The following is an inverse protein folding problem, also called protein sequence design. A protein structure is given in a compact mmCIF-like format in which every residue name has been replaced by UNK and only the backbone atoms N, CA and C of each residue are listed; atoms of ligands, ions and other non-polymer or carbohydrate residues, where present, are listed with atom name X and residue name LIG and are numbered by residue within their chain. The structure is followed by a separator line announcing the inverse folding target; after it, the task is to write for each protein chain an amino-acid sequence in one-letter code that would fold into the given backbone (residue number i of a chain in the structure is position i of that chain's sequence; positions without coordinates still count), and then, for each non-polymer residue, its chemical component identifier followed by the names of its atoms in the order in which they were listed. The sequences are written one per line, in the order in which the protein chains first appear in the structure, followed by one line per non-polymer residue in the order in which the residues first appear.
data_IF_762390795255
#
_entry.id   IF_762390795255
#
_cell.length_a   1.000
_cell.length_b   1.000
_cell.length_c   1.000
_cell.angle_alpha   90.00
_cell.angle_beta   90.00
_cell.angle_gamma   90.00
#
_symmetry.space_group_name_H-M   'P 1'
#
loop_
_entity.id
_entity.type
_entity.pdbx_description
1 polymer ?
#
# COMPACT_ATOMS: atom_id res chain seq x y z
N UNK A 1 4.73 3.38 15.95
CA UNK A 1 4.11 2.78 14.50
C UNK A 1 3.26 1.49 14.90
N UNK A 2 1.95 1.42 13.68
CA UNK A 2 1.34 0.29 13.78
C UNK A 2 1.98 -0.73 13.43
N UNK A 3 1.32 -1.84 14.04
CA UNK A 3 1.52 -3.26 13.46
C UNK A 3 0.71 -2.96 12.21
N UNK A 4 1.81 -4.24 11.41
CA UNK A 4 1.31 -4.04 9.74
C UNK A 4 -0.23 -4.90 9.90
N UNK A 5 -0.56 -5.85 10.88
CA UNK A 5 -1.96 -6.54 10.55
C UNK A 5 -3.35 -5.40 10.92
N UNK A 6 -2.95 -4.94 11.58
CA UNK A 6 -4.27 -3.20 12.09
C UNK A 6 -4.37 -2.69 10.48
N UNK A 7 -3.34 -2.44 9.78
CA UNK A 7 -3.21 -1.95 8.63
C UNK A 7 -4.19 -2.81 7.82
N UNK A 8 -3.82 -3.64 7.97
CA UNK A 8 -4.52 -4.86 6.93
C UNK A 8 -5.76 -4.65 7.00
N UNK A 9 -6.23 -5.15 8.37
CA UNK A 9 -7.65 -5.01 8.79
C UNK A 9 -8.46 -3.91 8.71
N UNK A 10 -7.69 -2.68 8.25
CA UNK A 10 -8.66 -1.63 8.00
C UNK A 10 -9.06 -1.61 6.36
N UNK A 11 -8.08 -2.24 5.63
CA UNK A 11 -7.92 -2.39 4.08
C UNK A 11 -9.11 -3.73 3.98
N UNK A 12 -9.48 -4.06 4.85
CA UNK A 12 -9.92 -5.70 4.57
C UNK A 12 -8.94 -6.69 3.77
N UNK A 13 -7.96 -6.96 4.28
CA UNK A 13 -7.58 -7.62 3.54
C UNK A 13 -7.11 -8.79 4.53
N UNK A 14 -7.58 -10.22 3.91
CA UNK A 14 -7.39 -11.20 4.53
C UNK A 14 -5.85 -11.93 4.95
N UNK A 15 -5.49 -12.72 6.17
CA UNK A 15 -4.53 -13.06 7.17
C UNK A 15 -3.54 -14.22 5.76
N UNK A 16 -4.17 -14.65 4.82
CA UNK A 16 -3.68 -15.15 3.78
C UNK A 16 -3.08 -14.88 2.53
N UNK A 17 -3.47 -13.45 2.21
CA UNK A 17 -3.17 -12.63 1.60
C UNK A 17 -1.71 -11.90 1.98
N UNK A 18 -1.08 -11.81 3.31
CA UNK A 18 -0.46 -11.37 3.44
C UNK A 18 1.34 -12.10 3.65
N UNK A 19 2.25 -11.86 3.55
CA UNK A 19 3.53 -13.19 3.07
C UNK A 19 4.78 -11.80 4.33
N UNK A 20 4.35 -12.32 5.69
CA UNK A 20 4.88 -11.12 6.68
C UNK A 20 6.59 -11.38 7.12
N UNK A 21 6.95 -10.03 6.75
CA UNK A 21 8.82 -9.73 7.28
C UNK A 21 8.59 -8.83 8.76
N UNK A 22 8.65 -9.76 9.82
CA UNK A 22 8.47 -8.68 10.88
C UNK A 22 7.44 -8.20 10.95
N UNK A 23 7.15 -7.65 12.50
CA UNK A 23 5.47 -7.08 12.77
C UNK A 23 5.10 -6.07 12.10
N UNK A 24 6.03 -4.64 11.09
CA UNK A 24 5.95 -3.86 10.41
C UNK A 24 6.12 -3.72 9.01
N UNK A 25 6.16 -5.01 8.22
CA UNK A 25 6.15 -5.28 6.74
C UNK A 25 5.67 -6.39 6.42
N UNK A 26 4.73 -6.08 5.34
CA UNK A 26 4.49 -7.82 4.96
C UNK A 26 4.11 -7.21 2.96
N UNK A 27 4.66 -8.26 2.18
CA UNK A 27 4.53 -8.11 1.24
C UNK A 27 3.00 -9.02 0.49
N UNK A 28 2.12 -8.60 -0.52
CA UNK A 28 1.09 -8.96 -0.85
C UNK A 28 0.57 -10.05 -1.73
N UNK A 29 -0.13 -10.95 -1.42
CA UNK A 29 -0.11 -12.20 -2.79
C UNK A 29 -0.68 -11.33 -3.71
N UNK A 30 -0.67 -11.68 -4.81
CA UNK A 30 -1.15 -10.99 -6.20
C UNK A 30 -3.09 -11.28 -6.16
N UNK A 31 -3.07 -12.14 -5.90
CA UNK A 31 -4.46 -12.66 -5.59
C UNK A 31 -5.33 -12.06 -4.63
N UNK A 32 -5.13 -11.02 -3.66
CA UNK A 32 -5.72 -9.92 -3.05
C UNK A 32 -6.06 -8.50 -3.87
N UNK A 33 -5.64 -8.80 -5.23
CA UNK A 33 -6.06 -7.59 -6.25
C UNK A 33 -7.15 -7.62 -6.08
N UNK A 34 -8.03 -6.50 -6.18
CA UNK A 34 -9.66 -6.74 -6.57
C UNK A 34 -9.82 -7.02 -8.02
N UNK A 35 -10.90 -8.37 -8.47
CA UNK A 35 -11.10 -8.65 -9.79
C UNK A 35 -11.75 -7.42 -10.40
N UNK A 36 -11.03 -6.42 -11.39
CA UNK A 36 -11.13 -5.37 -12.03
C UNK A 36 -13.08 -4.85 -12.21
N UNK A 37 -14.28 -5.29 -11.54
CA UNK A 37 -15.73 -5.18 -11.80
C UNK A 37 -16.13 -4.66 -10.43
N UNK A 38 -15.53 -5.09 -9.34
CA UNK A 38 -16.33 -4.81 -7.79
C UNK A 38 -16.60 -3.31 -7.64
N UNK A 39 -15.40 -2.24 -7.70
CA UNK A 39 -15.65 -1.20 -7.24
C UNK A 39 -15.60 0.02 -8.35
N UNK A 40 -15.69 1.30 -7.96
CA UNK A 40 -15.05 2.25 -8.75
C UNK A 40 -13.25 2.49 -8.38
N UNK A 41 -12.55 2.71 -9.48
CA UNK A 41 -11.17 3.16 -9.14
C UNK A 41 -11.25 4.09 -8.01
N UNK A 42 -10.21 4.36 -7.54
CA UNK A 42 -10.00 5.23 -6.37
C UNK A 42 -9.35 6.62 -7.18
N UNK A 43 -9.24 7.86 -6.68
CA UNK A 43 -8.62 8.73 -6.85
C UNK A 43 -7.01 8.47 -7.76
N UNK A 44 -6.32 9.35 -8.80
CA UNK A 44 -5.11 8.80 -8.88
C UNK A 44 -4.74 10.48 -8.41
N UNK A 45 -3.74 10.54 -7.87
CA UNK A 45 -3.04 11.70 -7.97
C UNK A 45 -1.59 11.56 -7.55
N UNK A 46 -0.84 12.31 -8.53
CA UNK A 46 0.28 12.11 -9.21
C UNK A 46 1.31 13.60 -8.14
N UNK A 47 2.16 13.11 -7.37
CA UNK A 47 2.93 13.95 -6.72
C UNK A 47 4.56 13.97 -7.39
N UNK A 48 4.80 15.12 -7.91
CA UNK A 48 6.16 15.20 -8.78
C UNK A 48 7.32 16.73 -7.85
N UNK A 49 8.04 16.85 -8.62
CA UNK A 49 8.85 17.83 -8.14
C UNK A 49 9.73 18.11 -9.60
N UNK A 50 10.35 19.55 -8.94
CA UNK A 50 10.77 19.99 -9.79
C UNK A 50 12.73 19.90 -9.91
N UNK A 51 13.11 19.99 -11.13
CA UNK A 51 14.71 19.57 -11.58
C UNK A 51 15.21 19.24 -9.70
N UNK A 52 15.71 18.25 -9.42
CA UNK A 52 16.69 18.53 -8.10
C UNK A 52 17.62 19.16 -7.76
N UNK A 53 17.72 19.79 -6.64
CA UNK A 53 18.89 20.89 -6.84
C UNK A 53 19.92 20.18 -4.98
N UNK A 54 21.27 20.78 -4.83
CA UNK A 54 21.72 20.23 -3.65
C UNK A 54 21.39 21.06 -2.32
N UNK A 55 19.92 21.50 -2.43
CA UNK A 55 18.73 22.02 -1.50
C UNK A 55 18.03 21.04 -0.75
N UNK A 56 17.63 19.69 -1.84
CA UNK A 56 16.36 19.13 -1.72
C UNK A 56 15.05 19.36 -2.05
N UNK A 57 14.30 18.62 -2.07
CA UNK A 57 12.91 18.87 -2.59
C UNK A 57 12.00 18.50 -1.90
N UNK A 58 12.44 17.32 -0.76
CA UNK A 58 11.49 16.72 0.10
C UNK A 58 12.13 15.57 -0.19
#
# INVERSE_FOLDING_TARGET
MHPILDIAKVLGLPSDALIHYGEHMTKLRLQALPKARIRPAGKIILVSAINPTRSGEG
#
